data_IF_327432582596
#
_entry.id   IF_327432582596
#
_cell.length_a   1.000
_cell.length_b   1.000
_cell.length_c   1.000
_cell.angle_alpha   90.00
_cell.angle_beta   90.00
_cell.angle_gamma   90.00
#
_symmetry.space_group_name_H-M   'P 1'
#
loop_
_entity.id
_entity.type
_entity.pdbx_description
1 polymer ?
#
# COMPACT_ATOMS: atom_id res chain seq x y z
N UNK A 1 0.45 5.41 4.25
CA UNK A 1 1.38 5.48 3.19
C UNK A 1 2.14 3.73 3.76
N UNK A 2 2.44 2.67 3.22
CA UNK A 2 3.42 1.94 3.42
C UNK A 2 4.37 1.81 2.50
N UNK A 3 4.40 2.88 1.27
CA UNK A 3 5.99 2.49 0.72
C UNK A 3 6.98 4.33 0.98
N UNK A 4 7.98 3.90 0.98
CA UNK A 4 8.81 5.27 1.08
C UNK A 4 9.97 5.14 0.16
N UNK A 5 10.27 6.18 -0.05
CA UNK A 5 11.00 6.93 -0.71
C UNK A 5 12.90 7.02 -0.90
N UNK A 6 13.17 5.97 -0.80
CA UNK A 6 14.88 5.64 -0.72
C UNK A 6 15.77 5.99 -2.01
N UNK A 7 16.31 6.91 -2.15
CA UNK A 7 17.05 6.84 -3.74
C UNK A 7 16.13 7.37 -4.90
N UNK A 8 16.27 6.02 -5.74
CA UNK A 8 15.43 5.76 -6.80
C UNK A 8 14.13 5.21 -6.83
N UNK A 9 14.46 4.21 -5.49
CA UNK A 9 13.55 2.95 -4.93
C UNK A 9 12.15 3.37 -4.14
N UNK A 10 11.01 2.59 -4.45
CA UNK A 10 9.99 2.83 -3.51
C UNK A 10 9.78 1.32 -2.41
N UNK A 11 10.11 1.45 -1.56
CA UNK A 11 10.51 0.24 -0.46
C UNK A 11 9.38 0.02 0.27
N UNK A 12 8.46 -1.31 0.30
CA UNK A 12 7.24 -1.45 0.67
C UNK A 12 7.92 -1.99 2.21
N UNK A 13 7.87 -1.45 3.21
CA UNK A 13 8.06 -1.76 5.00
C UNK A 13 6.93 -2.76 5.45
N UNK A 14 6.40 -3.83 5.50
CA UNK A 14 5.64 -4.36 5.68
C UNK A 14 5.75 -4.59 7.40
N UNK A 15 4.84 -4.42 8.11
CA UNK A 15 4.50 -4.78 9.56
C UNK A 15 5.92 -6.13 10.18
N UNK A 16 6.35 -6.88 9.54
CA UNK A 16 7.50 -7.80 9.51
C UNK A 16 8.99 -7.06 10.02
N UNK A 17 9.06 -6.54 9.02
CA UNK A 17 10.25 -5.59 8.70
C UNK A 17 10.24 -4.64 9.14
N UNK A 18 9.04 -3.91 9.66
CA UNK A 18 8.99 -2.96 10.74
C UNK A 18 9.68 -3.28 12.33
N UNK A 19 8.93 -4.45 12.52
CA UNK A 19 9.27 -5.12 13.98
C UNK A 19 10.51 -5.57 13.95
N UNK A 20 11.11 -6.15 12.65
CA UNK A 20 12.63 -6.49 12.50
C UNK A 20 13.68 -5.42 13.11
N UNK A 21 13.25 -4.47 12.37
CA UNK A 21 14.13 -3.29 12.27
C UNK A 21 14.08 -2.69 13.97
N UNK A 22 13.12 -2.15 14.30
CA UNK A 22 12.68 -1.12 15.21
C UNK A 22 12.35 -2.35 16.70
N UNK A 23 12.27 -3.56 16.65
CA UNK A 23 12.43 -4.44 18.00
C UNK A 23 13.36 -3.58 18.77
N UNK A 24 14.53 -3.40 18.78
CA UNK A 24 15.54 -2.76 20.10
C UNK A 24 15.15 -1.93 20.24
N UNK A 25 14.71 -0.65 19.90
CA UNK A 25 14.21 0.39 20.04
C UNK A 25 12.63 -0.13 20.88
N UNK A 26 12.06 -0.42 20.20
CA UNK A 26 10.60 -0.91 20.98
C UNK A 26 10.97 -1.24 22.41
N UNK A 27 11.43 -2.12 22.59
CA UNK A 27 11.90 -3.33 23.67
C UNK A 27 12.78 -2.09 24.52
N UNK A 28 12.99 -1.31 24.59
CA UNK A 28 13.60 0.20 25.42
C UNK A 28 12.41 0.67 25.72
N UNK A 29 11.46 0.92 25.49
CA UNK A 29 10.28 1.55 25.91
C UNK A 29 9.37 1.35 26.85
N UNK A 30 9.28 2.12 27.88
CA UNK A 30 8.04 1.65 29.00
C UNK A 30 6.90 1.48 28.27
N UNK A 31 5.69 0.51 28.88
CA UNK A 31 4.30 -0.03 28.50
C UNK A 31 3.69 1.41 28.21
N UNK A 32 3.98 2.93 29.07
CA UNK A 32 2.84 4.18 28.93
C UNK A 32 3.78 4.40 27.71
N UNK A 33 4.88 4.79 26.87
CA UNK A 33 5.58 5.35 26.05
C UNK A 33 5.12 4.69 24.56
N UNK A 34 4.77 2.84 24.98
CA UNK A 34 4.49 2.37 23.88
C UNK A 34 3.00 2.79 23.66
N UNK A 35 1.82 2.97 24.62
CA UNK A 35 0.84 2.98 24.20
C UNK A 35 0.71 4.65 24.10
N UNK A 36 1.54 5.81 24.76
CA UNK A 36 1.24 6.79 24.33
C UNK A 36 1.47 7.70 22.60
N UNK A 37 2.37 6.78 22.62
CA UNK A 37 2.91 7.31 20.99
C UNK A 37 1.95 7.47 19.69
N UNK A 38 2.19 8.90 19.13
CA UNK A 38 1.53 9.36 18.21
C UNK A 38 2.03 9.66 16.89
N UNK A 39 1.62 9.71 15.75
CA UNK A 39 2.04 10.22 14.55
C UNK A 39 2.56 11.46 14.65
N UNK A 40 1.14 12.01 15.67
CA UNK A 40 0.88 13.58 15.47
C UNK A 40 0.81 14.21 16.92
N UNK A 41 1.34 14.51 17.48
CA UNK A 41 0.82 15.05 19.23
C UNK A 41 -0.38 16.41 19.05
N UNK A 42 -0.49 16.53 19.66
CA UNK A 42 -2.04 17.79 19.81
C UNK A 42 -1.65 19.04 19.37
N UNK A 43 -0.10 19.45 18.85
CA UNK A 43 0.47 20.70 18.52
C UNK A 43 0.72 20.82 16.95
N UNK A 44 0.40 19.18 16.65
CA UNK A 44 0.93 19.28 15.10
C UNK A 44 1.94 18.63 14.74
N UNK A 45 3.26 18.68 16.06
CA UNK A 45 4.48 17.80 16.40
C UNK A 45 4.39 16.50 16.47
N UNK A 46 5.23 15.79 15.03
CA UNK A 46 5.74 14.24 15.74
C UNK A 46 5.97 14.03 16.78
N UNK A 47 5.57 13.01 17.70
CA UNK A 47 5.85 11.90 18.64
C UNK A 47 7.61 12.11 18.78
N UNK A 48 8.24 11.85 19.82
CA UNK A 48 9.74 12.12 19.67
C UNK A 48 9.85 10.70 19.42
N UNK A 49 9.27 9.94 20.10
CA UNK A 49 9.48 8.42 19.64
C UNK A 49 8.95 7.57 18.55
N UNK A 50 7.39 8.18 17.71
CA UNK A 50 7.35 8.43 16.30
C UNK A 50 8.92 8.96 15.71
N UNK A 51 9.30 9.94 15.80
CA UNK A 51 10.29 10.61 15.32
C UNK A 51 11.75 9.32 14.86
N UNK A 52 11.71 9.06 16.30
CA UNK A 52 13.34 8.08 16.19
C UNK A 52 12.79 7.10 15.93
N UNK A 53 11.35 6.41 15.84
CA UNK A 53 11.51 4.96 15.00
C UNK A 53 11.54 5.38 13.47
N UNK A 54 10.93 6.31 13.18
CA UNK A 54 11.04 7.19 11.89
C UNK A 54 12.85 7.26 11.58
N UNK A 55 13.68 7.38 12.05
CA UNK A 55 14.59 7.74 11.82
C UNK A 55 15.61 6.35 12.02
N UNK A 56 15.30 5.66 13.22
CA UNK A 56 15.95 4.03 12.87
C UNK A 56 15.67 3.54 11.48
N UNK A 57 14.35 3.60 11.12
CA UNK A 57 13.94 2.98 9.80
C UNK A 57 14.69 3.58 8.46
N UNK A 58 14.60 4.95 8.43
CA UNK A 58 15.44 5.63 7.21
C UNK A 58 16.76 5.05 7.28
N UNK A 59 17.94 5.06 8.11
CA UNK A 59 19.22 4.97 9.01
C UNK A 59 19.34 3.84 8.12
N UNK A 60 18.58 2.64 8.59
CA UNK A 60 18.90 1.07 8.29
C UNK A 60 18.38 0.92 6.64
N UNK A 61 17.52 1.32 6.04
CA UNK A 61 17.65 1.40 4.73
C UNK A 61 18.13 2.26 3.81
N UNK A 62 19.07 3.10 4.30
CA UNK A 62 20.37 4.05 3.96
C UNK A 62 21.67 2.99 3.74
N UNK A 63 21.53 2.52 5.17
CA UNK A 63 23.05 1.53 5.56
C UNK A 63 22.97 0.36 4.03
N UNK A 64 21.76 -0.29 4.64
CA UNK A 64 21.01 -1.73 3.38
C UNK A 64 21.73 -1.13 1.78
N UNK A 65 20.81 -0.22 1.44
CA UNK A 65 21.22 0.53 0.22
C UNK A 65 22.66 0.60 -0.34
N UNK A 66 23.82 0.97 0.98
CA UNK A 66 24.63 1.14 0.22
C UNK A 66 26.16 -0.05 0.28
N UNK A 67 25.48 -1.15 1.26
CA UNK A 67 26.06 -2.10 2.02
C UNK A 67 25.48 -3.67 1.06
N UNK A 68 24.74 -3.48 0.45
CA UNK A 68 24.35 -4.81 -0.01
C UNK A 68 24.10 -4.44 -1.95
N UNK A 69 24.73 -5.46 -2.28
CA UNK A 69 24.32 -5.57 -3.64
C UNK A 69 22.80 -5.14 -4.49
N UNK A 70 22.98 -4.63 -5.48
CA UNK A 70 21.37 -4.42 -5.87
C UNK A 70 20.44 -5.18 -5.76
N UNK A 71 20.82 -6.25 -6.42
CA UNK A 71 19.52 -7.42 -6.43
C UNK A 71 18.99 -7.66 -4.90
N UNK A 72 20.02 -8.14 -4.08
CA UNK A 72 19.39 -8.11 -2.66
C UNK A 72 18.80 -7.00 -1.65
N UNK A 73 19.09 -5.50 -2.17
CA UNK A 73 18.73 -4.92 -1.69
C UNK A 73 16.97 -4.68 -2.24
N UNK A 74 16.64 -5.00 -3.64
CA UNK A 74 15.47 -5.24 -4.31
C UNK A 74 14.94 -6.13 -3.66
N UNK A 75 15.41 -7.35 -3.71
CA UNK A 75 14.89 -8.58 -3.21
C UNK A 75 14.07 -8.15 -1.57
N UNK A 76 14.70 -8.04 -0.71
CA UNK A 76 15.30 -7.92 0.51
C UNK A 76 13.72 -6.16 1.06
N UNK A 77 14.18 -5.30 0.14
CA UNK A 77 13.34 -4.46 0.56
C UNK A 77 12.00 -3.60 -0.60
N UNK A 78 12.23 -3.77 -1.65
CA UNK A 78 11.19 -3.25 -2.86
C UNK A 78 10.64 -4.22 -3.02
N UNK A 79 10.77 -5.34 -3.48
CA UNK A 79 9.90 -7.18 -3.72
C UNK A 79 8.88 -7.22 -2.51
N UNK A 80 7.90 -7.94 -2.82
CA UNK A 80 7.06 -8.17 -1.76
C UNK A 80 6.54 -9.60 -2.52
N UNK A 81 6.25 -10.47 -1.59
CA UNK A 81 5.09 -11.17 -2.13
C UNK A 81 4.62 -12.19 -0.83
N UNK A 82 3.26 -11.94 -0.72
CA UNK A 82 2.47 -12.05 0.04
C UNK A 82 1.31 -13.13 -0.41
N UNK A 83 0.68 -13.82 0.34
CA UNK A 83 -0.28 -14.80 -0.04
C UNK A 83 -1.42 -15.29 0.74
N UNK A 84 -2.68 -15.57 0.72
CA UNK A 84 -3.58 -15.55 1.45
C UNK A 84 -4.00 -14.36 1.97
N UNK A 85 -4.33 -14.86 3.71
CA UNK A 85 -4.86 -13.83 4.62
C UNK A 85 -3.69 -12.39 4.57
N UNK A 86 -2.70 -12.57 4.28
CA UNK A 86 -1.45 -11.71 4.37
C UNK A 86 -1.91 -10.61 3.32
N UNK A 87 -1.86 -11.26 2.08
CA UNK A 87 -2.12 -10.44 1.16
C UNK A 87 -3.48 -9.53 1.18
N UNK A 88 -4.39 -10.17 1.67
CA UNK A 88 -5.96 -9.78 1.73
C UNK A 88 -5.93 -8.13 2.85
N UNK A 89 -5.09 -8.51 3.46
CA UNK A 89 -4.66 -7.13 4.47
C UNK A 89 -4.04 -6.59 3.91
N UNK A 90 -2.78 -6.76 2.73
CA UNK A 90 -1.65 -5.72 2.35
C UNK A 90 -2.37 -5.08 1.36
N UNK A 91 -3.21 -5.65 0.24
CA UNK A 91 -3.59 -4.96 -0.66
C UNK A 91 -4.33 -3.90 -0.69
N UNK A 92 -4.85 -3.42 -0.20
CA UNK A 92 -5.85 -2.21 -0.10
C UNK A 92 -4.42 -1.12 -0.14
N UNK A 93 -3.40 -0.86 0.71
CA UNK A 93 -2.57 -0.03 0.95
C UNK A 93 -1.68 -0.02 -0.06
N UNK A 94 -1.31 -1.38 -0.91
CA UNK A 94 -0.57 -1.42 -1.95
C UNK A 94 -1.27 -0.54 -3.22
N UNK A 95 -2.38 -1.12 -3.27
CA UNK A 95 -3.37 -0.44 -4.84
C UNK A 95 -3.41 1.21 -4.15
N UNK A 96 -3.65 1.60 -2.69
CA UNK A 96 -3.97 3.23 -2.41
C UNK A 96 -2.52 3.54 -2.49
N UNK A 97 -1.41 3.50 -2.79
CA UNK A 97 -0.22 3.77 -3.00
C UNK A 97 0.45 3.71 -4.39
N UNK A 98 -0.02 2.69 -4.89
CA UNK A 98 0.39 2.75 -6.09
C UNK A 98 -1.02 4.18 -6.95
N UNK A 99 -1.79 4.18 -6.47
CA UNK A 99 -3.06 5.33 -7.18
C UNK A 99 -2.46 6.25 -7.24
N UNK A 100 -1.81 6.72 -5.73
CA UNK A 100 -1.40 8.21 -5.22
C UNK A 100 0.11 8.29 -5.95
N UNK A 101 0.33 7.15 -6.11
CA UNK A 101 2.00 7.36 -7.19
C UNK A 101 1.84 7.29 -8.92
N UNK A 102 0.86 6.66 -9.39
CA UNK A 102 0.96 6.55 -10.58
C UNK A 102 -0.43 7.97 -11.35
N UNK A 103 -1.23 8.20 -10.41
CA UNK A 103 -2.42 9.13 -10.81
C UNK A 103 -3.35 8.69 -11.74
N UNK A 104 -3.72 7.49 -12.01
CA UNK A 104 -4.10 6.59 -12.99
C UNK A 104 -5.40 6.37 -13.01
N UNK A 105 -5.79 5.87 -11.54
CA UNK A 105 -6.99 6.05 -11.06
C UNK A 105 -7.26 6.20 -9.46
N UNK A 106 -8.44 5.66 -8.99
CA UNK A 106 -8.40 5.88 -7.54
C UNK A 106 -9.68 4.68 -6.91
N UNK A 107 -9.06 4.44 -5.71
CA UNK A 107 -10.19 3.28 -4.91
C UNK A 107 -11.44 3.86 -4.29
N UNK A 108 -12.37 3.41 -4.84
CA UNK A 108 -13.89 3.59 -4.24
C UNK A 108 -14.59 2.68 -3.51
N UNK A 109 -14.73 2.98 -2.04
CA UNK A 109 -14.98 2.23 -0.74
C UNK A 109 -16.71 1.64 -1.37
N UNK A 110 -16.56 0.34 -1.65
CA UNK A 110 -18.20 0.02 -1.72
C UNK A 110 -18.76 -0.89 -0.50
N UNK A 111 -18.42 -0.38 0.87
CA UNK A 111 -19.14 -0.57 2.29
C UNK A 111 -20.27 0.20 2.25
N UNK A 112 -21.92 -0.61 2.97
CA UNK A 112 -22.60 0.26 2.87
C UNK A 112 -22.88 1.63 4.37
N UNK A 113 -23.58 1.96 4.42
CA UNK A 113 -23.36 2.96 6.33
C UNK A 113 -23.20 2.32 6.85
N UNK A 114 -24.09 1.00 7.35
CA UNK A 114 -24.45 -0.41 8.37
C UNK A 114 -23.04 -1.12 8.44
N UNK A 115 -22.52 -1.29 7.45
CA UNK A 115 -20.91 -2.04 7.47
C UNK A 115 -19.78 -1.24 7.99
N UNK A 116 -19.88 0.52 7.69
CA UNK A 116 -18.85 1.29 7.98
C UNK A 116 -19.59 1.13 9.77
N UNK A 117 -20.42 1.81 10.46
CA UNK A 117 -20.56 1.39 11.68
C UNK A 117 -20.54 0.20 12.28
N UNK A 118 -20.77 -1.09 11.98
CA UNK A 118 -20.18 -2.20 12.40
C UNK A 118 -18.66 -2.34 12.33
N UNK A 119 -17.63 -1.92 11.84
CA UNK A 119 -16.47 -1.81 11.71
C UNK A 119 -16.07 -0.75 12.92
N UNK A 120 -16.33 0.25 12.89
CA UNK A 120 -16.33 1.08 13.81
C UNK A 120 -16.49 0.54 15.39
N UNK A 121 -17.83 0.17 15.56
CA UNK A 121 -17.85 -0.40 16.68
C UNK A 121 -17.00 -1.68 17.08
N UNK A 122 -16.46 -2.62 16.12
CA UNK A 122 -15.53 -3.86 16.86
C UNK A 122 -14.03 -2.98 16.35
N UNK A 123 -13.89 -2.13 16.62
CA UNK A 123 -12.97 -1.52 16.71
C UNK A 123 -11.69 -1.54 15.72
N UNK A 124 -12.14 -2.75 14.72
CA UNK A 124 -11.61 -2.54 13.10
C UNK A 124 -11.20 -0.78 12.83
N UNK A 125 -10.69 0.21 12.97
CA UNK A 125 -10.14 1.21 12.51
C UNK A 125 -9.47 1.25 11.46
N UNK A 126 -9.85 1.03 10.52
CA UNK A 126 -9.12 0.46 8.91
C UNK A 126 -9.08 2.05 8.33
N UNK A 127 -7.89 2.74 8.58
CA UNK A 127 -7.45 3.95 8.43
C UNK A 127 -7.64 4.47 6.73
N UNK A 128 -8.05 3.07 6.32
CA UNK A 128 -8.31 3.67 4.63
C UNK A 128 -9.63 2.66 4.40
N UNK A 129 -10.50 2.85 3.22
CA UNK A 129 -12.03 2.32 2.87
C UNK A 129 -11.14 0.78 2.44
N UNK A 130 -10.63 -0.03 3.18
CA UNK A 130 -10.34 -1.32 2.97
C UNK A 130 -11.77 -2.49 3.30
N UNK A 131 -12.88 -1.73 2.86
CA UNK A 131 -14.06 -2.99 3.00
C UNK A 131 -13.51 -4.45 2.09
N UNK A 132 -14.18 -5.46 1.99
CA UNK A 132 -14.04 -6.82 1.73
C UNK A 132 -14.18 -6.41 0.18
N UNK A 133 -15.17 -5.37 -0.40
CA UNK A 133 -15.20 -5.06 -1.52
C UNK A 133 -14.79 -3.54 -1.90
N UNK A 134 -13.85 -3.31 -3.14
CA UNK A 134 -13.73 -2.05 -3.28
C UNK A 134 -13.94 -2.03 -4.69
N UNK A 135 -14.15 -1.10 -5.78
CA UNK A 135 -14.07 -0.60 -6.67
C UNK A 135 -12.77 0.17 -7.53
N UNK A 136 -11.96 -0.48 -8.02
CA UNK A 136 -10.91 0.57 -8.89
C UNK A 136 -11.34 1.00 -9.83
N UNK A 137 -11.62 2.43 -10.03
CA UNK A 137 -11.66 3.28 -11.06
C UNK A 137 -10.28 3.86 -12.06
N UNK A 138 -10.44 3.03 -13.32
CA UNK A 138 -9.02 3.48 -14.06
C UNK A 138 -9.76 4.80 -14.73
N UNK A 139 -8.64 6.01 -15.39
CA UNK A 139 -8.60 7.20 -15.62
C UNK A 139 -7.75 6.53 -17.15
N UNK A 140 -8.81 6.06 -18.45
CA UNK A 140 -7.95 5.64 -19.72
C UNK A 140 -7.30 6.99 -20.47
N UNK A 141 -5.89 6.41 -20.08
CA UNK A 141 -4.89 7.42 -20.93
C UNK A 141 -5.08 7.33 -22.50
N UNK A 142 -6.27 7.87 -22.96
CA UNK A 142 -6.27 7.65 -24.81
C UNK A 142 -4.83 8.68 -24.98
N UNK A 143 -4.10 8.17 -25.69
CA UNK A 143 -2.46 8.83 -26.63
C UNK A 143 -3.35 10.04 -27.52
N UNK A 144 -3.27 10.80 -26.94
CA UNK A 144 -4.46 12.02 -28.01
C UNK A 144 -3.91 13.43 -27.86
N UNK A 145 -4.00 13.74 -28.67
CA UNK A 145 -3.48 15.19 -29.15
C UNK A 145 -4.28 16.33 -28.29
N UNK A 146 -3.77 17.39 -28.14
CA UNK A 146 -4.58 18.55 -27.01
C UNK A 146 -6.18 18.87 -27.25
N UNK A 147 -6.18 18.81 -28.63
CA UNK A 147 -7.57 19.24 -29.16
C UNK A 147 -8.43 17.90 -28.63
N UNK A 148 -8.29 16.88 -28.62
CA UNK A 148 -8.68 15.58 -28.11
C UNK A 148 -9.74 15.58 -26.38
N UNK A 149 -8.53 16.25 -25.77
CA UNK A 149 -8.63 16.60 -24.36
C UNK A 149 -9.61 17.13 -23.66
N UNK A 150 -9.73 18.28 -24.85
CA UNK A 150 -10.62 19.56 -24.00
C UNK A 150 -12.15 19.49 -24.72
N UNK A 151 -12.39 18.40 -25.50
CA UNK A 151 -13.76 18.35 -25.77
C UNK A 151 -14.69 16.39 -25.21
N UNK A 152 -13.91 15.31 -24.85
CA UNK A 152 -14.75 14.65 -24.94
C UNK A 152 -14.67 14.06 -23.30
N UNK A 153 -15.54 13.11 -22.70
CA UNK A 153 -15.36 12.53 -21.43
C UNK A 153 -14.70 11.79 -21.17
N UNK A 154 -13.81 11.85 -19.91
CA UNK A 154 -12.57 11.12 -19.68
C UNK A 154 -13.60 8.79 -19.76
N UNK A 155 -12.99 8.09 -20.53
CA UNK A 155 -13.37 6.93 -20.47
C UNK A 155 -12.91 6.20 -18.77
N UNK A 156 -13.95 6.05 -18.44
CA UNK A 156 -13.54 5.05 -17.12
C UNK A 156 -13.96 3.67 -17.06
N UNK A 157 -12.67 3.03 -16.92
CA UNK A 157 -12.74 1.66 -16.69
C UNK A 157 -13.08 0.96 -15.31
N UNK A 158 -14.10 0.53 -14.75
CA UNK A 158 -14.01 -0.19 -13.43
C UNK A 158 -14.24 -1.44 -13.31
N UNK A 159 -13.50 -1.73 -11.78
CA UNK A 159 -13.51 -3.00 -11.95
C UNK A 159 -13.91 -3.17 -10.14
N UNK A 160 -14.65 -4.30 -10.34
CA UNK A 160 -14.63 -4.18 -8.59
C UNK A 160 -13.65 -5.66 -8.39
N UNK A 161 -13.20 -5.62 -7.00
CA UNK A 161 -12.06 -6.60 -6.62
C UNK A 161 -12.67 -6.75 -5.32
N UNK A 162 -13.13 -8.09 -4.95
CA UNK A 162 -13.32 -8.82 -3.39
C UNK A 162 -12.17 -9.12 -2.99
N UNK A 163 -11.43 -7.95 -1.60
CA UNK A 163 -10.22 -8.06 -1.47
C UNK A 163 -10.36 -9.36 -0.60
N UNK A 164 -10.90 -9.83 -0.13
CA UNK A 164 -11.25 -11.10 0.61
C UNK A 164 -11.02 -12.53 0.11
N UNK A 165 -11.13 -12.59 -1.18
CA UNK A 165 -10.81 -13.72 -2.18
C UNK A 165 -9.39 -13.29 -3.16
N UNK A 166 -8.42 -12.70 -2.14
CA UNK A 166 -7.35 -12.44 -2.66
C UNK A 166 -6.54 -13.51 -2.24
N UNK A 167 -5.50 -14.07 -3.07
CA UNK A 167 -4.72 -15.69 -3.06
C UNK A 167 -3.53 -15.14 -3.42
N UNK A 168 -2.80 -13.74 -3.69
CA UNK A 168 -1.36 -13.69 -4.27
C UNK A 168 -1.65 -11.57 -4.83
N UNK A 169 -0.52 -11.21 -3.59
CA UNK A 169 -0.20 -9.86 -3.99
C UNK A 169 1.30 -10.47 -4.43
N UNK A 170 2.03 -9.98 -5.52
CA UNK A 170 3.50 -10.62 -5.84
C UNK A 170 3.85 -9.28 -7.03
N UNK A 171 5.49 -8.85 -6.40
CA UNK A 171 5.88 -8.13 -7.12
C UNK A 171 6.49 -6.50 -6.56
N UNK A 172 7.05 -5.82 -7.37
CA UNK A 172 7.31 -4.34 -6.76
C UNK A 172 6.37 -3.25 -7.12
N UNK A 173 6.10 -2.01 -6.69
CA UNK A 173 4.87 -1.51 -6.66
C UNK A 173 4.79 -0.70 -8.03
N UNK A 174 5.80 -0.59 -9.07
CA UNK A 174 5.74 -0.35 -10.36
C UNK A 174 5.42 -1.44 -11.34
N UNK A 175 5.54 -3.01 -10.82
CA UNK A 175 5.18 -4.19 -11.73
C UNK A 175 4.77 -5.03 -10.47
N UNK A 176 3.18 -5.27 -10.35
CA UNK A 176 3.00 -6.34 -9.67
C UNK A 176 1.76 -7.10 -9.97
N UNK A 177 1.52 -8.09 -9.36
CA UNK A 177 0.07 -9.07 -9.74
C UNK A 177 -0.55 -9.00 -8.66
N UNK A 178 -2.24 -9.13 -8.73
CA UNK A 178 -2.87 -9.16 -7.73
C UNK A 178 -3.92 -10.79 -8.34
N UNK A 179 -3.37 -11.69 -7.26
CA UNK A 179 -4.33 -13.10 -8.12
C UNK A 179 -5.18 -13.25 -6.56
N UNK A 180 -6.79 -13.69 -7.52
CA UNK A 180 -7.80 -14.32 -7.10
C UNK A 180 -7.90 -15.54 -7.82
N UNK A 181 -9.02 -16.49 -6.77
CA UNK A 181 -9.36 -17.54 -7.45
C UNK A 181 -9.73 -17.85 -8.73
N UNK A 182 -10.26 -17.00 -9.82
CA UNK A 182 -10.75 -16.53 -10.74
C UNK A 182 -9.98 -15.60 -12.11
N UNK A 183 -9.13 -14.90 -11.21
CA UNK A 183 -8.54 -13.35 -12.46
C UNK A 183 -7.24 -13.27 -11.68
N UNK A 184 -6.44 -12.37 -12.77
CA UNK A 184 -5.16 -12.38 -12.52
C UNK A 184 -5.17 -10.89 -12.78
N UNK A 185 -5.28 -9.42 -11.64
CA UNK A 185 -4.91 -8.53 -12.14
C UNK A 185 -3.01 -7.69 -12.44
N UNK A 186 -2.53 -7.75 -14.12
CA UNK A 186 -1.42 -7.20 -13.50
C UNK A 186 -1.54 -5.57 -13.49
N UNK A 187 -1.06 -4.89 -12.75
CA UNK A 187 -0.36 -3.33 -12.79
C UNK A 187 0.82 -3.29 -13.05
N UNK A 188 0.84 -2.25 -13.64
CA UNK A 188 2.12 -1.84 -15.00
C UNK A 188 1.84 -0.40 -15.26
N UNK A 189 2.62 -0.20 -16.05
CA UNK A 189 2.25 1.02 -17.09
C UNK A 189 0.85 1.10 -17.17
N UNK A 190 0.06 -0.27 -17.65
CA UNK A 190 -1.16 -0.63 -18.18
C UNK A 190 -1.63 -1.64 -17.33
N UNK A 191 -2.97 -1.67 -16.80
CA UNK A 191 -3.61 -2.98 -16.29
C UNK A 191 -4.26 -3.48 -17.27
N UNK A 192 -3.78 -4.92 -16.76
CA UNK A 192 -4.33 -5.98 -17.81
C UNK A 192 -4.98 -7.27 -16.57
N UNK A 193 -6.24 -7.86 -16.95
CA UNK A 193 -7.17 -8.43 -16.67
C UNK A 193 -7.21 -9.54 -17.52
N UNK A 194 -6.88 -11.25 -16.89
CA UNK A 194 -7.03 -12.00 -17.48
C UNK A 194 -8.19 -12.80 -16.43
N UNK A 195 -8.38 -14.12 -16.97
CA UNK A 195 -9.01 -14.92 -16.21
C UNK A 195 -8.16 -16.26 -16.06
N UNK A 196 -8.15 -16.36 -14.85
CA UNK A 196 -7.68 -18.20 -14.94
C UNK A 196 -8.26 -19.12 -15.21
N UNK A 197 -7.53 -19.92 -16.02
CA UNK A 197 -8.35 -21.22 -17.30
C UNK A 197 -8.64 -22.37 -16.14
#
# INVERSE_FOLDING_TARGET
>A
MAYYKIGRYRVFYSEDRFMEVNQPFLSSLTAHELISMKVLGIDGKPDKNALKLQTIHIEKLQEDLKNLPNQDFIEKWVEFDFRNEKAQDVVGEILVDYFDIYKNGCIIDLRTFDDQLNNDFTGENLSFPTGEKVRLQFTLSNRQNFAQRLFKRRSLFNVVMDLKRIKIAKGVLADFKIETDNQIFQFSENVEISSKG
#
